data_IF_792593935259
#
_entry.id   IF_792593935259
#
_cell.length_a   1.000
_cell.length_b   1.000
_cell.length_c   1.000
_cell.angle_alpha   90.00
_cell.angle_beta   90.00
_cell.angle_gamma   90.00
#
_symmetry.space_group_name_H-M   'P 1'
#
loop_
_entity.id
_entity.type
_entity.pdbx_description
1 polymer ?
#
# COMPACT_ATOMS: atom_id res chain seq x y z
N UNK A 1 12.73 36.17 8.37
CA UNK A 1 13.04 34.98 7.80
C UNK A 1 11.79 34.04 8.55
N UNK A 2 10.84 34.29 9.59
CA UNK A 2 9.99 33.30 9.86
C UNK A 2 8.46 33.17 9.43
N UNK A 3 8.25 34.19 7.86
CA UNK A 3 7.32 33.87 6.89
C UNK A 3 6.87 33.22 5.80
N UNK A 4 7.91 33.04 5.06
CA UNK A 4 7.97 32.65 3.95
C UNK A 4 8.23 30.36 3.62
N UNK A 5 8.25 30.13 4.73
CA UNK A 5 7.92 28.55 5.00
C UNK A 5 6.74 28.09 4.80
N UNK A 6 5.78 28.59 5.59
CA UNK A 6 3.94 27.93 5.98
C UNK A 6 3.46 28.26 4.36
N UNK A 7 3.73 28.59 3.20
CA UNK A 7 2.94 28.45 1.88
C UNK A 7 3.79 27.48 1.24
N UNK A 8 4.50 26.89 1.13
CA UNK A 8 5.06 25.34 0.44
C UNK A 8 4.20 23.86 1.23
N UNK A 9 4.09 23.93 2.56
CA UNK A 9 3.70 22.69 3.17
C UNK A 9 2.20 22.61 2.42
N UNK A 10 1.57 23.71 2.22
CA UNK A 10 -0.31 23.86 1.91
C UNK A 10 -0.05 23.23 0.52
N UNK A 11 1.10 23.19 -0.81
CA UNK A 11 0.83 23.00 -1.65
C UNK A 11 1.24 21.09 -1.89
N UNK A 12 2.05 20.85 -1.04
CA UNK A 12 2.06 19.53 -1.45
C UNK A 12 0.97 18.82 -0.86
N UNK A 13 0.23 19.17 0.21
CA UNK A 13 -1.11 18.49 0.45
C UNK A 13 -2.07 18.06 -0.70
N UNK A 14 -2.09 19.31 -1.61
CA UNK A 14 -2.94 19.66 -2.12
C UNK A 14 -2.79 18.37 -3.56
N UNK A 15 -1.47 18.73 -4.15
CA UNK A 15 -0.72 17.79 -4.69
C UNK A 15 -1.23 16.62 -4.65
N UNK A 16 -0.86 15.73 -3.55
CA UNK A 16 -0.78 14.42 -3.48
C UNK A 16 -2.44 14.50 -2.80
N UNK A 17 -3.15 15.01 -2.62
CA UNK A 17 -5.00 14.94 -2.91
C UNK A 17 -5.59 15.07 -3.92
N UNK A 18 -4.61 15.59 -5.30
CA UNK A 18 -5.42 15.04 -6.44
C UNK A 18 -4.58 14.12 -7.08
N UNK A 19 -3.30 13.42 -7.13
CA UNK A 19 -2.64 12.52 -7.16
C UNK A 19 -3.60 11.43 -7.03
N UNK A 20 -3.92 11.38 -5.23
CA UNK A 20 -5.19 10.65 -4.82
C UNK A 20 -6.33 10.31 -5.23
N UNK A 21 -7.23 11.34 -6.28
CA UNK A 21 -8.20 11.74 -7.25
C UNK A 21 -8.25 11.02 -8.15
N UNK A 22 -6.78 11.57 -8.92
CA UNK A 22 -7.05 10.46 -9.66
C UNK A 22 -6.39 8.97 -10.27
N UNK A 23 -5.40 8.41 -9.16
CA UNK A 23 -5.54 7.30 -9.01
C UNK A 23 -6.36 6.28 -8.48
N UNK A 24 -7.49 7.16 -7.39
CA UNK A 24 -8.78 6.28 -7.21
C UNK A 24 -10.05 6.34 -8.08
N UNK A 25 -9.83 6.77 -9.29
CA UNK A 25 -10.62 6.69 -10.73
C UNK A 25 -12.49 6.75 -10.15
N UNK A 26 -12.63 7.60 -9.46
CA UNK A 26 -13.94 8.37 -9.64
C UNK A 26 -14.30 8.51 -10.52
N UNK A 27 -14.55 7.56 -11.46
CA UNK A 27 -15.75 8.10 -12.68
C UNK A 27 -17.01 7.32 -12.58
N UNK A 28 -18.11 8.18 -12.15
CA UNK A 28 -19.16 7.65 -12.00
C UNK A 28 -19.62 8.07 -13.27
N UNK A 29 -19.60 5.92 -13.72
CA UNK A 29 -20.69 5.59 -14.88
C UNK A 29 -21.70 4.67 -14.41
N UNK A 30 -22.29 5.47 -13.45
CA UNK A 30 -23.79 4.96 -12.94
C UNK A 30 -24.78 4.94 -14.73
N UNK A 31 -24.80 3.93 -15.17
CA UNK A 31 -25.92 4.16 -16.40
C UNK A 31 -25.68 3.46 -17.51
N UNK A 32 -26.38 2.24 -17.20
CA UNK A 32 -26.53 0.88 -18.24
C UNK A 32 -27.07 -0.36 -18.03
N UNK A 33 -27.00 -0.84 -16.53
CA UNK A 33 -27.70 -2.39 -15.93
C UNK A 33 -28.90 -2.28 -15.41
N UNK A 34 -29.20 -1.36 -15.06
CA UNK A 34 -30.75 -1.32 -15.00
C UNK A 34 -31.83 -1.41 -15.82
N UNK A 35 -31.27 -0.98 -17.42
CA UNK A 35 -32.59 -1.02 -18.05
C UNK A 35 -32.48 -2.50 -18.55
N UNK A 36 -31.52 -3.07 -18.73
CA UNK A 36 -31.75 -4.68 -19.13
C UNK A 36 -32.32 -5.66 -18.17
N UNK A 37 -32.70 -4.93 -16.63
CA UNK A 37 -33.61 -6.04 -15.71
C UNK A 37 -35.02 -6.54 -16.46
N UNK A 38 -35.16 -5.25 -16.35
CA UNK A 38 -36.96 -5.20 -16.95
C UNK A 38 -37.66 -6.19 -17.97
N UNK A 39 -36.91 -6.79 -18.38
CA UNK A 39 -37.51 -7.29 -19.58
C UNK A 39 -37.58 -9.34 -19.44
N UNK A 40 -36.95 -9.41 -18.47
CA UNK A 40 -36.71 -11.13 -17.98
C UNK A 40 -37.45 -11.75 -17.03
N UNK A 41 -38.71 -11.41 -16.55
CA UNK A 41 -38.97 -11.84 -15.71
C UNK A 41 -40.85 -11.94 -15.49
N UNK A 42 -41.09 -12.18 -17.14
CA UNK A 42 -42.88 -12.75 -17.27
C UNK A 42 -42.20 -14.39 -18.34
N UNK A 43 -41.91 -15.19 -17.41
CA UNK A 43 -42.19 -16.57 -17.98
C UNK A 43 -42.36 -17.08 -16.37
N UNK A 44 -43.82 -17.45 -16.05
CA UNK A 44 -43.80 -18.45 -14.86
C UNK A 44 -44.06 -19.72 -15.04
N UNK A 45 -43.08 -20.67 -15.02
CA UNK A 45 -42.87 -21.26 -15.24
C UNK A 45 -40.88 -21.99 -14.84
N UNK A 46 -40.49 -21.74 -14.87
CA UNK A 46 -39.13 -22.18 -14.76
C UNK A 46 -38.68 -22.50 -13.75
N UNK A 47 -37.84 -23.73 -13.77
CA UNK A 47 -37.26 -24.37 -12.35
C UNK A 47 -35.65 -23.84 -12.16
N UNK A 48 -35.36 -22.98 -13.18
CA UNK A 48 -34.34 -22.67 -13.09
C UNK A 48 -33.95 -21.66 -12.49
N UNK A 49 -34.76 -21.17 -11.59
CA UNK A 49 -34.87 -19.41 -11.13
C UNK A 49 -34.57 -19.66 -9.78
N UNK A 50 -34.32 -20.66 -8.78
CA UNK A 50 -33.81 -21.20 -7.35
C UNK A 50 -32.60 -21.72 -7.51
N UNK A 51 -31.81 -21.56 -8.55
CA UNK A 51 -30.35 -22.32 -8.81
C UNK A 51 -29.45 -20.97 -9.15
N UNK A 52 -30.21 -20.21 -10.49
CA UNK A 52 -29.42 -19.09 -10.60
C UNK A 52 -29.29 -18.22 -9.50
N UNK A 53 -30.39 -17.98 -8.50
CA UNK A 53 -30.38 -16.93 -7.87
C UNK A 53 -29.46 -17.37 -6.50
N UNK A 54 -29.26 -18.74 -6.31
CA UNK A 54 -28.36 -19.31 -5.02
C UNK A 54 -27.01 -19.18 -5.43
N UNK A 55 -26.44 -19.23 -6.84
CA UNK A 55 -25.24 -19.04 -7.27
C UNK A 55 -25.10 -17.61 -7.34
N UNK A 56 -25.81 -16.39 -7.33
CA UNK A 56 -25.86 -15.05 -6.81
C UNK A 56 -25.65 -14.46 -6.19
N UNK A 57 -26.24 -15.21 -4.70
CA UNK A 57 -25.90 -15.29 -3.57
C UNK A 57 -25.07 -15.88 -2.94
N UNK A 58 -24.02 -16.39 -3.17
CA UNK A 58 -23.08 -17.03 -2.69
C UNK A 58 -21.85 -16.26 -3.57
N UNK A 59 -21.91 -15.43 -4.95
CA UNK A 59 -20.59 -14.73 -5.31
C UNK A 59 -20.72 -13.65 -4.50
N UNK A 60 -22.41 -12.88 -3.94
CA UNK A 60 -22.43 -12.04 -3.15
C UNK A 60 -21.85 -12.25 -1.86
N UNK A 61 -21.88 -12.88 -1.11
CA UNK A 61 -21.20 -13.44 0.13
C UNK A 61 -19.36 -13.43 -0.22
N UNK A 62 -19.33 -14.26 -1.12
CA UNK A 62 -17.38 -13.98 -1.37
C UNK A 62 -16.96 -13.06 -1.60
N UNK A 63 -17.86 -12.24 -2.24
CA UNK A 63 -17.25 -10.63 -2.54
C UNK A 63 -17.83 -9.71 -1.44
N UNK A 64 -18.06 -9.81 -0.55
CA UNK A 64 -18.46 -8.90 0.85
C UNK A 64 -17.46 -9.82 2.01
N UNK A 65 -16.68 -10.89 1.65
CA UNK A 65 -16.07 -11.10 2.98
C UNK A 65 -15.02 -10.87 2.20
N UNK A 66 -14.61 -11.12 0.99
CA UNK A 66 -12.89 -10.08 0.42
C UNK A 66 -13.11 -8.73 0.21
N UNK A 67 -14.28 -7.92 0.27
CA UNK A 67 -14.22 -6.45 1.11
C UNK A 67 -13.88 -6.59 2.57
N UNK A 68 -14.64 -7.03 3.52
CA UNK A 68 -14.46 -7.10 4.44
C UNK A 68 -12.81 -7.43 4.94
N UNK A 69 -12.01 -8.35 4.39
CA UNK A 69 -11.27 -8.19 4.84
C UNK A 69 -10.00 -7.26 4.38
N UNK A 70 -10.13 -6.61 3.02
CA UNK A 70 -9.32 -5.56 2.61
C UNK A 70 -9.67 -4.23 3.69
N UNK A 71 -10.64 -3.94 4.33
CA UNK A 71 -11.58 -2.96 5.28
C UNK A 71 -10.59 -3.23 6.68
N UNK A 72 -10.43 -4.46 6.78
CA UNK A 72 -10.13 -4.63 8.03
C UNK A 72 -8.31 -4.51 8.08
N UNK A 73 -7.54 -4.92 6.92
CA UNK A 73 -6.32 -4.84 6.54
C UNK A 73 -5.92 -3.07 6.52
N UNK A 74 -6.89 -2.57 6.16
CA UNK A 74 -6.81 -0.88 5.82
C UNK A 74 -6.99 -0.08 7.29
N UNK A 75 -7.93 -0.40 7.85
CA UNK A 75 -7.50 -0.47 9.17
C UNK A 75 -6.77 -0.43 9.96
N UNK A 76 -6.04 -1.36 10.00
CA UNK A 76 -4.46 -1.84 10.66
C UNK A 76 -3.46 -1.39 10.54
N UNK A 77 -3.34 -0.98 9.01
CA UNK A 77 -2.18 -0.22 8.38
C UNK A 77 -2.35 1.53 8.33
N UNK A 78 -3.48 1.93 8.87
CA UNK A 78 -3.87 3.28 9.45
C UNK A 78 -3.44 3.16 10.78
N UNK A 79 -3.97 2.42 11.64
CA UNK A 79 -3.36 2.08 12.89
C UNK A 79 -1.72 2.20 13.05
N UNK A 80 -1.29 1.15 12.22
CA UNK A 80 0.48 1.46 12.21
C UNK A 80 0.91 2.70 11.80
N UNK A 81 0.40 3.34 10.93
CA UNK A 81 0.70 4.28 10.48
C UNK A 81 0.88 5.80 11.60
N UNK A 82 -0.33 5.70 12.75
CA UNK A 82 -0.50 6.92 13.64
C UNK A 82 -0.01 6.40 14.71
N UNK A 83 0.24 4.90 14.98
CA UNK A 83 1.42 5.24 16.26
C UNK A 83 2.82 4.96 15.09
N UNK A 84 3.39 5.41 14.39
CA UNK A 84 4.32 6.03 13.90
C UNK A 84 4.51 7.35 13.64
N UNK A 85 3.77 7.77 13.26
CA UNK A 85 3.69 9.36 13.37
C UNK A 85 4.00 9.69 14.86
N UNK A 86 3.07 9.22 15.79
CA UNK A 86 3.01 8.99 17.47
C UNK A 86 4.19 9.20 17.92
N UNK A 87 5.35 8.11 17.62
CA UNK A 87 6.63 8.18 17.84
C UNK A 87 7.59 9.03 17.22
N UNK A 88 7.28 8.97 15.89
CA UNK A 88 8.45 10.52 15.37
C UNK A 88 8.03 11.70 16.32
N UNK A 89 6.93 11.96 16.44
CA UNK A 89 6.60 13.52 17.10
C UNK A 89 6.85 12.96 18.77
N UNK A 90 7.03 11.88 19.13
CA UNK A 90 7.48 11.89 20.89
C UNK A 90 9.26 12.06 20.68
N UNK A 91 10.02 11.67 19.59
CA UNK A 91 11.19 11.77 19.29
C UNK A 91 11.58 13.14 18.80
N UNK A 92 11.16 14.13 18.44
CA UNK A 92 10.99 15.12 18.13
C UNK A 92 11.19 16.31 19.57
N UNK A 93 9.65 15.97 19.84
CA UNK A 93 9.57 16.75 21.60
C UNK A 93 10.89 16.32 22.63
N UNK A 94 11.18 15.22 22.39
CA UNK A 94 12.00 15.00 23.66
C UNK A 94 13.58 15.52 22.97
N UNK A 95 13.80 15.73 21.37
CA UNK A 95 15.19 16.06 20.78
C UNK A 95 14.75 17.55 21.60
N UNK A 96 13.93 18.62 20.88
CA UNK A 96 13.82 20.08 21.58
C UNK A 96 13.71 20.28 22.99
N UNK A 97 13.25 19.16 23.97
CA UNK A 97 13.21 19.84 25.43
C UNK A 97 15.01 19.55 25.73
N UNK A 98 15.73 18.36 25.21
CA UNK A 98 17.11 18.09 25.04
C UNK A 98 17.66 19.42 24.99
N UNK A 99 17.31 19.85 23.85
CA UNK A 99 17.99 21.20 23.39
C UNK A 99 18.07 22.34 24.19
N UNK A 100 17.03 22.72 24.32
CA UNK A 100 16.61 23.68 25.23
C UNK A 100 17.22 23.56 26.55
N UNK A 101 16.69 22.58 27.00
CA UNK A 101 17.87 22.31 28.45
C UNK A 101 19.29 22.23 28.15
N UNK A 102 20.24 22.14 27.20
CA UNK A 102 21.48 21.78 26.38
C UNK A 102 21.68 23.40 26.47
N UNK A 103 20.71 24.54 25.66
CA UNK A 103 20.76 25.65 25.83
C UNK A 103 21.10 26.57 27.04
N UNK A 104 19.93 26.34 27.55
CA UNK A 104 19.82 27.01 28.87
C UNK A 104 20.85 26.75 30.45
N UNK A 105 21.65 25.36 29.79
CA UNK A 105 22.64 24.73 30.96
C UNK A 105 23.87 25.56 30.28
N UNK A 106 24.11 26.01 29.06
CA UNK A 106 25.45 27.11 28.34
C UNK A 106 25.18 28.36 29.21
N UNK A 107 24.29 28.85 28.80
CA UNK A 107 23.46 30.17 29.26
C UNK A 107 24.14 30.59 30.41
N UNK A 108 23.29 29.29 31.34
CA UNK A 108 23.80 29.69 32.86
C UNK A 108 25.09 29.71 33.62
N UNK A 109 25.88 28.78 32.59
CA UNK A 109 27.62 28.57 32.63
C UNK A 109 27.96 29.63 32.59
N UNK A 110 27.69 30.43 31.28
CA UNK A 110 28.11 31.84 30.98
C UNK A 110 27.91 32.82 31.81
N UNK A 111 26.73 32.97 32.13
CA UNK A 111 26.40 34.01 32.84
C UNK A 111 27.29 33.92 34.34
N UNK A 112 27.52 32.78 35.00
CA UNK A 112 28.61 32.58 36.10
C UNK A 112 29.69 32.87 36.20
N UNK A 113 30.09 32.72 34.91
CA UNK A 113 31.59 32.94 34.17
C UNK A 113 31.78 34.28 34.13
N UNK A 114 30.68 34.72 33.76
CA UNK A 114 30.76 36.51 33.45
C UNK A 114 31.03 36.97 34.74
N UNK A 115 30.09 36.61 35.83
CA UNK A 115 29.77 37.04 37.27
C UNK A 115 31.38 36.84 38.01
N UNK A 116 31.81 35.68 37.93
CA UNK A 116 33.17 35.10 38.29
C UNK A 116 34.58 36.13 37.95
N UNK A 117 33.91 36.55 36.70
CA UNK A 117 35.36 37.50 35.45
C UNK A 117 35.18 39.00 36.05
N UNK A 118 34.21 39.52 36.23
CA UNK A 118 33.57 40.68 37.23
C UNK A 118 34.19 41.27 38.36
N UNK A 119 33.73 39.46 39.54
CA UNK A 119 34.51 40.05 40.60
C UNK A 119 35.50 39.90 40.65
N UNK A 120 36.99 39.00 40.02
CA UNK A 120 37.97 38.98 39.55
C UNK A 120 38.09 40.40 39.55
N UNK A 121 37.89 40.40 38.14
CA UNK A 121 38.21 42.14 37.75
C UNK A 121 38.36 43.19 39.06
N UNK A 122 37.38 43.28 39.52
CA UNK A 122 36.98 44.27 40.56
C UNK A 122 38.36 44.00 42.20
N UNK A 123 38.36 43.01 42.38
CA UNK A 123 39.53 42.60 43.20
C UNK A 123 40.74 42.91 42.55
N UNK A 124 41.05 42.73 41.38
CA UNK A 124 42.31 43.22 41.16
C UNK A 124 42.49 44.35 40.64
N UNK A 125 41.80 44.78 40.49
CA UNK A 125 41.21 46.76 40.23
C UNK A 125 42.16 46.98 41.72
N UNK A 126 41.46 47.17 42.53
CA UNK A 126 41.16 47.46 43.93
C UNK A 126 42.70 47.36 44.72
N UNK A 127 43.41 46.23 44.51
CA UNK A 127 44.77 45.86 44.72
C UNK A 127 45.88 46.52 43.93
N UNK A 128 45.35 46.68 42.37
CA UNK A 128 46.07 47.71 41.73
C UNK A 128 45.98 48.83 41.53
N UNK A 129 45.43 49.69 42.38
CA UNK A 129 45.18 51.18 42.77
C UNK A 129 45.56 50.85 44.67
N UNK A 130 45.56 50.02 45.18
CA UNK A 130 46.30 49.88 46.43
C UNK A 130 47.89 50.15 46.26
N UNK A 131 48.28 49.17 45.57
CA UNK A 131 49.60 49.51 45.31
C UNK A 131 50.45 50.51 44.47
N UNK A 132 49.49 51.05 43.66
CA UNK A 132 49.84 52.91 43.58
C UNK A 132 50.04 53.54 44.48
N UNK A 133 49.29 53.79 45.13
CA UNK A 133 48.75 54.44 46.21
C UNK A 133 49.64 54.57 47.84
N UNK A 134 50.04 52.87 47.87
CA UNK A 134 51.21 52.74 48.62
C UNK A 134 52.81 53.00 48.14
N UNK A 135 52.82 52.95 47.04
CA UNK A 135 53.93 53.70 46.40
C UNK A 135 54.15 54.92 46.32
N UNK A 136 53.00 55.75 45.94
CA UNK A 136 53.16 57.32 46.07
C UNK A 136 53.19 57.80 47.61
N UNK A 137 52.57 57.16 48.54
CA UNK A 137 52.68 57.59 49.88
C UNK A 137 54.40 57.17 50.02
N UNK A 138 55.04 56.33 49.52
CA UNK A 138 56.64 56.16 50.31
C UNK A 138 57.24 57.09 49.38
N UNK A 139 56.79 56.74 47.96
CA UNK A 139 57.59 58.26 47.49
C UNK A 139 57.75 59.90 48.25
N UNK A 140 56.53 59.83 48.47
CA UNK A 140 56.21 61.03 49.35
C UNK A 140 56.66 61.12 50.49
N UNK A 141 56.64 60.46 51.35
CA UNK A 141 57.61 60.19 52.47
C UNK A 141 59.09 60.54 52.67
N UNK A 142 59.61 59.68 51.78
CA UNK A 142 61.37 59.60 50.90
C UNK A 142 61.58 61.63 50.50
N UNK A 143 60.36 61.56 49.93
CA UNK A 143 60.74 63.23 49.56
C UNK A 143 60.80 64.35 50.41
N UNK A 144 59.58 64.03 51.19
CA UNK A 144 59.64 64.75 52.15
C UNK A 144 60.91 65.25 53.13
N UNK A 145 61.07 63.35 53.65
CA UNK A 145 62.63 63.50 54.56
C UNK A 145 63.80 64.09 54.00
N UNK A 146 63.74 63.95 52.53
CA UNK A 146 65.40 64.95 51.95
C UNK A 146 65.13 66.14 51.59
N UNK A 147 63.63 66.75 51.65
CA UNK A 147 63.64 68.66 51.53
C UNK A 147 63.95 68.78 53.07
N UNK A 148 63.50 68.05 54.15
CA UNK A 148 63.98 68.15 55.37
C UNK A 148 65.62 68.09 55.96
N UNK A 149 65.94 67.19 55.40
CA UNK A 149 67.84 67.12 54.91
C UNK A 149 68.39 68.57 54.67
N UNK A 150 67.82 68.28 53.34
CA UNK A 150 68.15 70.00 52.18
C UNK A 150 67.90 71.49 53.38
N UNK A 151 66.95 71.35 54.03
CA UNK A 151 66.79 72.58 54.62
C UNK A 151 67.11 72.70 55.88
N UNK A 152 67.61 71.54 56.18
CA UNK A 152 68.30 71.59 57.22
C UNK A 152 69.84 72.34 56.94
N UNK A 153 70.78 71.48 55.70
CA UNK A 153 71.77 71.87 55.33
C UNK A 153 71.85 73.22 54.94
N UNK A 154 70.74 73.58 53.81
CA UNK A 154 70.96 74.71 53.24
C UNK A 154 70.82 76.16 53.93
N UNK A 155 70.11 75.82 55.76
CA UNK A 155 69.93 76.98 56.41
C UNK A 155 71.37 77.22 57.29
N UNK A 156 72.36 76.01 57.52
CA UNK A 156 73.36 76.15 58.10
C UNK A 156 73.91 76.91 57.51
N UNK A 157 74.16 76.65 56.08
CA UNK A 157 75.35 76.98 55.32
C UNK A 157 75.22 78.88 55.23
N UNK A 158 73.92 78.84 54.71
CA UNK A 158 73.32 80.72 54.73
C UNK A 158 73.53 80.71 56.02
N UNK A 159 73.58 80.34 57.33
CA UNK A 159 74.47 81.05 58.53
C UNK A 159 75.14 81.53 58.47
N UNK A 160 76.38 80.41 58.10
CA UNK A 160 77.71 80.54 58.38
C UNK A 160 78.31 81.62 56.69
N UNK A 161 77.45 81.63 55.84
CA UNK A 161 77.99 82.99 54.91
C UNK A 161 77.60 83.98 55.46
N UNK A 162 76.50 84.37 55.79
CA UNK A 162 76.03 85.46 56.66
C UNK A 162 76.90 85.63 58.12
N UNK A 163 78.21 84.81 58.45
CA UNK A 163 78.87 85.36 59.68
C UNK A 163 80.32 85.78 59.12
N UNK A 164 80.37 85.03 57.68
CA UNK A 164 81.51 86.02 57.46
C UNK A 164 81.76 87.43 56.39
N UNK A 165 80.22 87.77 56.66
CA UNK A 165 80.24 89.19 55.90
C UNK A 165 80.20 89.89 57.32
N UNK A 166 81.44 90.64 57.66
CA UNK A 166 81.79 91.78 58.43
C UNK A 166 80.76 92.94 58.15
N UNK A 167 80.50 93.79 57.11
CA UNK A 167 80.76 94.82 56.80
C UNK A 167 78.54 95.03 56.28
N UNK A 168 77.68 94.47 56.33
CA UNK A 168 76.28 94.66 56.17
C UNK A 168 75.46 94.65 57.81
N UNK A 169 74.73 95.37 57.91
CA UNK A 169 74.32 95.85 58.85
C UNK A 169 73.08 94.52 59.87
N UNK A 170 73.23 95.05 60.57
CA UNK A 170 72.18 94.11 61.76
C UNK A 170 70.77 93.76 61.21
N UNK A 171 70.18 94.48 60.83
CA UNK A 171 69.28 94.88 60.29
C UNK A 171 68.59 94.01 58.98
N UNK A 172 69.77 94.20 58.32
CA UNK A 172 69.50 93.72 56.78
C UNK A 172 69.66 92.30 57.00
N UNK A 173 70.88 91.88 57.35
CA UNK A 173 71.44 90.87 57.18
C UNK A 173 69.78 89.90 58.21
N UNK A 174 69.01 90.16 59.52
CA UNK A 174 67.58 89.25 59.25
C UNK A 174 66.67 89.66 58.44
N UNK A 175 66.60 90.19 57.66
CA UNK A 175 65.72 90.60 56.97
C UNK A 175 66.06 89.18 55.61
N UNK A 176 67.18 89.97 54.85
CA UNK A 176 67.58 88.69 54.11
C UNK A 176 67.48 87.49 54.49
N UNK A 177 68.05 87.36 55.44
CA UNK A 177 68.05 85.88 55.89
C UNK A 177 66.13 85.15 56.39
N UNK A 178 65.24 85.94 56.43
CA UNK A 178 64.03 85.82 56.56
C UNK A 178 63.35 85.79 55.22
N UNK A 179 63.99 86.62 54.27
CA UNK A 179 63.42 86.21 52.66
C UNK A 179 63.99 84.89 52.16
N UNK A 180 65.28 84.69 52.43
CA UNK A 180 65.29 83.49 52.41
C UNK A 180 65.20 82.35 52.68
N UNK A 181 64.70 81.95 53.85
CA UNK A 181 64.05 81.21 54.50
C UNK A 181 62.09 80.93 54.03
N UNK A 182 61.74 82.02 53.60
CA UNK A 182 60.40 82.27 53.19
C UNK A 182 60.39 81.51 51.63
N UNK A 183 61.13 81.81 51.13
CA UNK A 183 61.84 81.60 49.29
C UNK A 183 61.96 80.45 49.34
N UNK A 184 62.86 79.36 50.55
CA UNK A 184 63.24 77.77 50.41
C UNK A 184 61.96 77.15 50.91
N UNK A 185 60.96 77.82 51.76
CA UNK A 185 59.99 77.04 51.86
C UNK A 185 58.85 77.24 51.03
N UNK A 186 58.79 78.31 50.39
CA UNK A 186 58.23 78.51 48.53
C UNK A 186 58.53 77.13 47.86
N UNK A 187 59.83 77.48 47.44
CA UNK A 187 60.10 76.45 46.46
C UNK A 187 59.91 75.02 46.89
N UNK A 188 59.89 74.58 48.21
CA UNK A 188 59.77 73.05 48.84
C UNK A 188 58.30 73.01 48.48
N UNK A 189 57.25 73.92 48.73
CA UNK A 189 55.90 73.80 48.29
C UNK A 189 55.44 73.75 46.90
N UNK A 190 56.38 74.57 46.14
CA UNK A 190 55.68 74.69 44.86
C UNK A 190 56.45 72.73 44.61
N UNK A 191 57.90 72.56 44.43
CA UNK A 191 58.15 70.80 44.27
C UNK A 191 57.17 69.64 44.74
N UNK A 192 56.68 69.85 46.04
CA UNK A 192 55.74 69.51 46.87
C UNK A 192 54.51 68.90 46.00
N UNK A 193 54.31 70.07 45.49
CA UNK A 193 52.78 70.54 44.69
C UNK A 193 52.71 69.77 43.12
N UNK A 194 54.02 69.63 42.79
CA UNK A 194 54.85 68.87 41.35
C UNK A 194 54.32 67.50 41.71
N UNK A 195 55.61 67.11 42.56
CA UNK A 195 55.27 65.77 42.52
C UNK A 195 54.13 65.18 43.11
N UNK A 196 52.75 65.82 43.53
CA UNK A 196 51.51 65.46 43.91
C UNK A 196 50.62 65.55 42.34
N UNK A 197 51.23 66.66 42.00
CA UNK A 197 50.50 66.51 40.19
C UNK A 197 50.57 65.66 39.66
N UNK A 198 52.19 65.51 39.35
CA UNK A 198 52.63 63.92 38.94
C UNK A 198 52.02 62.86 39.38
N UNK A 199 51.72 62.28 40.68
CA UNK A 199 51.38 61.10 40.88
C UNK A 199 50.39 60.99 40.58
N UNK A 200 49.07 62.24 40.30
CA UNK A 200 47.73 61.65 39.99
C UNK A 200 47.71 61.49 38.89
N UNK A 201 48.61 62.69 37.95
CA UNK A 201 48.56 62.11 36.70
C UNK A 201 48.68 60.22 36.49
N UNK A 202 49.80 60.05 36.89
CA UNK A 202 50.55 58.66 36.52
C UNK A 202 49.23 57.74 36.99
N UNK A 203 48.55 58.49 38.29
CA UNK A 203 47.61 57.27 38.56
C UNK A 203 46.34 56.86 37.72
N UNK A 204 46.11 58.29 37.26
CA UNK A 204 44.79 58.46 36.55
C UNK A 204 45.39 57.51 35.26
N UNK A 205 46.36 57.86 34.39
CA UNK A 205 46.55 57.12 33.13
C UNK A 205 46.95 55.69 33.60
N UNK A 206 47.53 55.14 34.64
CA UNK A 206 48.01 53.33 35.02
C UNK A 206 46.25 53.04 35.02
N UNK A 207 45.08 53.63 36.13
CA UNK A 207 43.77 53.45 36.11
C UNK A 207 43.00 53.58 34.88
N UNK A 208 43.09 54.21 33.74
CA UNK A 208 42.69 54.21 32.34
C UNK A 208 43.21 53.12 31.67
N UNK A 209 44.43 52.81 31.73
CA UNK A 209 45.12 51.94 30.99
C UNK A 209 45.01 50.20 31.56
N UNK A 210 44.22 50.36 33.08
CA UNK A 210 44.00 49.06 33.50
C UNK A 210 43.01 48.85 33.16
N UNK A 211 41.45 49.54 32.97
CA UNK A 211 40.30 49.59 32.51
C UNK A 211 40.17 49.16 31.12
N UNK A 212 41.16 49.68 30.74
CA UNK A 212 41.28 49.62 29.19
C UNK A 212 41.29 47.52 28.66
N UNK A 213 42.32 47.13 29.57
CA UNK A 213 42.83 46.02 29.77
C UNK A 213 41.65 44.68 29.87
N UNK A 214 40.92 45.19 30.76
CA UNK A 214 39.82 44.44 31.97
C UNK A 214 39.01 44.13 30.31
N UNK A 215 38.44 45.61 29.79
CA UNK A 215 37.76 45.19 28.87
C UNK A 215 37.99 44.86 27.54
N UNK A 216 38.76 44.37 27.01
CA UNK A 216 39.43 44.10 26.07
C UNK A 216 39.36 42.52 26.38
N UNK A 217 39.80 42.27 27.84
CA UNK A 217 40.17 40.49 27.92
C UNK A 217 37.98 40.59 28.24
N UNK A 218 37.43 41.28 28.72
CA UNK A 218 35.75 40.86 28.91
C UNK A 218 35.29 40.79 27.40
N UNK A 219 35.93 41.31 26.39
CA UNK A 219 34.89 41.41 25.14
C UNK A 219 35.74 39.81 24.37
N UNK A 220 37.06 39.65 24.50
CA UNK A 220 37.41 38.53 24.10
C UNK A 220 36.56 37.26 25.01
N UNK A 221 36.50 37.16 26.05
CA UNK A 221 35.67 36.20 26.52
C UNK A 221 33.89 36.21 25.97
N UNK A 222 33.40 37.47 26.04
CA UNK A 222 32.15 37.63 25.21
C UNK A 222 32.30 36.84 24.04
N UNK A 223 32.93 37.47 23.23
CA UNK A 223 33.48 36.73 21.42
C UNK A 223 33.04 35.05 21.82
N UNK A 224 34.44 34.57 22.62
CA UNK A 224 34.22 33.30 22.63
C UNK A 224 32.87 32.17 23.03
N UNK A 225 32.19 33.04 24.29
CA UNK A 225 30.76 32.56 24.66
C UNK A 225 29.66 32.38 23.06
N UNK A 226 29.90 33.76 22.33
CA UNK A 226 28.97 33.77 20.93
C UNK A 226 29.48 32.57 20.10
N UNK A 227 30.77 32.25 20.17
CA UNK A 227 31.29 31.41 19.40
C UNK A 227 30.63 29.79 19.74
N UNK A 228 30.57 29.64 21.21
CA UNK A 228 30.30 28.45 21.78
C UNK A 228 28.81 28.11 21.26
N UNK A 229 28.17 29.34 21.67
CA UNK A 229 26.33 29.34 21.31
C UNK A 229 26.20 28.78 20.39
N UNK A 230 26.83 29.43 19.57
CA UNK A 230 26.89 29.37 17.64
C UNK A 230 27.02 27.91 17.58
N UNK A 231 28.22 27.64 17.78
CA UNK A 231 28.39 25.86 17.38
C UNK A 231 27.92 24.84 18.08
N UNK A 232 27.31 25.42 19.13
CA UNK A 232 26.17 24.43 19.69
C UNK A 232 24.72 24.76 18.98
N UNK A 233 23.97 25.93 18.54
CA UNK A 233 22.90 25.75 17.59
C UNK A 233 22.98 25.13 16.65
N UNK A 234 24.76 25.12 15.74
CA UNK A 234 24.63 24.65 14.84
C UNK A 234 24.59 23.07 14.87
N UNK A 235 25.43 22.55 15.59
CA UNK A 235 25.44 20.91 15.88
C UNK A 235 23.99 20.55 16.17
N UNK A 236 22.96 21.13 17.02
CA UNK A 236 21.53 21.01 17.42
C UNK A 236 20.52 20.90 16.14
N UNK A 237 20.73 22.05 14.95
CA UNK A 237 20.32 22.06 14.22
C UNK A 237 20.70 20.82 12.62
N UNK A 238 22.26 20.36 12.91
CA UNK A 238 22.57 19.57 12.13
C UNK A 238 22.03 18.25 12.94
N UNK A 239 21.99 18.15 13.69
CA UNK A 239 20.81 16.80 14.80
C UNK A 239 19.66 17.18 14.00
N UNK A 240 19.20 17.92 14.22
CA UNK A 240 17.50 17.80 13.75
C UNK A 240 17.52 17.40 12.11
N UNK A 241 18.16 18.22 11.72
CA UNK A 241 18.52 17.30 10.07
C UNK A 241 18.45 15.57 10.08
N UNK A 242 19.34 15.15 10.39
CA UNK A 242 19.41 14.24 10.79
C UNK A 242 18.42 13.50 11.07
N UNK A 243 18.01 13.70 12.27
CA UNK A 243 16.38 13.03 12.32
C UNK A 243 15.41 13.16 11.69
N UNK A 244 14.82 14.43 10.62
CA UNK A 244 14.61 14.35 9.48
C UNK A 244 14.68 13.64 8.71
N UNK A 245 15.57 13.67 8.36
CA UNK A 245 15.93 12.33 7.11
C UNK A 245 15.73 11.10 7.51
N UNK A 246 16.39 10.12 8.48
CA UNK A 246 15.39 9.09 9.54
C UNK A 246 14.28 8.90 9.24
N UNK A 247 13.22 9.89 9.79
CA UNK A 247 12.15 9.99 9.94
C UNK A 247 11.04 9.77 8.74
N UNK A 248 12.00 10.69 7.86
CA UNK A 248 11.21 10.24 6.38
C UNK A 248 11.76 8.69 5.84
N UNK A 249 13.23 8.36 5.76
CA UNK A 249 13.35 6.78 5.61
C UNK A 249 12.61 5.77 5.86
N UNK A 250 12.57 6.02 6.95
CA UNK A 250 11.74 4.78 8.26
C UNK A 250 10.21 5.14 7.99
N UNK A 251 9.38 6.34 7.80
CA UNK A 251 7.92 6.52 7.09
C UNK A 251 7.89 6.11 5.99
N UNK A 252 8.77 6.39 4.68
CA UNK A 252 9.12 5.32 3.36
C UNK A 252 9.10 3.94 3.77
N UNK A 253 10.02 3.58 4.07
CA UNK A 253 10.21 2.00 4.63
C UNK A 253 8.91 1.34 4.95
N UNK A 254 8.10 2.14 6.14
CA UNK A 254 6.77 1.56 6.78
C UNK A 254 5.89 2.01 5.16
N UNK A 255 5.63 2.66 4.70
CA UNK A 255 4.41 3.01 3.51
C UNK A 255 4.93 2.13 2.28
N UNK A 256 5.81 1.66 2.24
CA UNK A 256 6.52 0.34 1.15
C UNK A 256 6.54 -0.74 1.64
N UNK A 257 6.33 -1.07 3.16
CA UNK A 257 5.76 -2.48 3.25
C UNK A 257 4.35 -2.44 3.77
N UNK A 258 3.84 -1.30 3.83
CA UNK A 258 2.44 -1.94 3.84
C UNK A 258 1.68 -2.12 2.71
N UNK A 259 2.07 -0.80 1.53
CA UNK A 259 1.59 -1.08 -0.16
C UNK A 259 2.32 -3.03 -0.59
N UNK A 260 3.27 -3.17 -0.54
CA UNK A 260 3.38 -4.48 -0.51
C UNK A 260 2.20 -5.58 0.02
N UNK A 261 2.34 -5.52 1.27
CA UNK A 261 1.62 -6.06 2.27
C UNK A 261 -0.28 -6.01 1.62
N UNK A 262 -0.84 -4.58 1.41
CA UNK A 262 -1.95 -4.22 0.72
C UNK A 262 -2.11 -5.26 -0.98
N UNK A 263 -0.75 -4.92 -1.74
CA UNK A 263 -0.67 -5.42 -3.04
C UNK A 263 -0.96 -7.42 -3.00
N UNK A 264 -0.34 -7.92 -1.94
CA UNK A 264 -0.43 -9.34 -1.64
C UNK A 264 -1.25 -9.53 -1.09
N UNK A 265 -2.13 -9.28 -0.57
CA UNK A 265 -3.67 -9.19 -0.31
C UNK A 265 -4.70 -9.52 -1.19
N UNK A 266 -4.63 -8.61 -1.80
CA UNK A 266 -5.33 -8.05 -3.28
C UNK A 266 -5.14 -9.09 -4.09
N UNK A 267 -3.67 -9.72 -4.68
CA UNK A 267 -3.52 -11.08 -5.34
C UNK A 267 -4.18 -12.01 -4.87
N UNK A 268 -4.20 -12.19 -3.72
CA UNK A 268 -4.21 -13.82 -2.89
C UNK A 268 -5.88 -13.70 -2.85
N UNK A 269 -6.40 -12.71 -2.74
CA UNK A 269 -7.91 -12.45 -3.03
C UNK A 269 -8.51 -13.00 -4.54
N UNK A 270 -8.06 -12.00 -5.53
CA UNK A 270 -8.17 -11.86 -6.69
C UNK A 270 -8.04 -13.56 -7.31
N UNK A 271 -7.05 -14.56 -7.00
CA UNK A 271 -6.69 -15.63 -7.06
C UNK A 271 -7.40 -16.83 -6.32
N UNK A 272 -7.69 -16.44 -5.23
CA UNK A 272 -9.51 -17.20 -4.25
C UNK A 272 -9.80 -17.07 -5.13
N UNK A 273 -10.82 -16.05 -5.71
CA UNK A 273 -11.99 -15.52 -6.92
C UNK A 273 -12.28 -16.57 -7.94
N UNK A 274 -11.20 -16.12 -8.62
CA UNK A 274 -10.42 -17.03 -9.97
C UNK A 274 -10.70 -18.48 -9.58
N UNK A 275 -10.30 -19.12 -8.72
CA UNK A 275 -10.45 -20.38 -8.31
C UNK A 275 -11.46 -21.23 -7.44
N UNK A 276 -12.58 -19.99 -7.31
CA UNK A 276 -13.99 -20.20 -6.55
C UNK A 276 -14.57 -20.43 -7.59
N UNK A 277 -14.63 -19.16 -8.71
CA UNK A 277 -15.19 -19.62 -10.04
C UNK A 277 -14.90 -20.49 -10.79
N UNK A 278 -13.17 -21.72 -10.97
CA UNK A 278 -13.14 -22.79 -11.64
C UNK A 278 -14.25 -23.41 -10.99
N UNK A 279 -13.95 -23.40 -9.66
CA UNK A 279 -14.71 -24.90 -8.73
C UNK A 279 -15.87 -24.94 -8.94
N UNK A 280 -17.14 -23.75 -9.10
CA UNK A 280 -18.07 -23.69 -9.06
C UNK A 280 -18.55 -23.84 -10.57
N UNK A 281 -17.89 -23.80 -11.85
CA UNK A 281 -17.80 -24.05 -13.27
C UNK A 281 -17.70 -25.58 -13.14
N UNK A 282 -16.71 -25.84 -12.45
CA UNK A 282 -16.69 -28.16 -13.14
C UNK A 282 -17.58 -28.49 -12.09
N UNK A 283 -18.18 -27.61 -10.81
CA UNK A 283 -19.33 -28.23 -10.28
C UNK A 283 -20.66 -28.35 -10.85
N UNK A 284 -21.17 -27.04 -11.71
CA UNK A 284 -21.91 -27.12 -12.72
C UNK A 284 -22.14 -27.96 -13.63
N UNK A 285 -20.52 -27.98 -14.61
CA UNK A 285 -20.70 -29.11 -15.73
C UNK A 285 -20.90 -30.32 -15.34
N UNK A 286 -20.29 -30.63 -14.05
CA UNK A 286 -20.65 -32.12 -13.35
C UNK A 286 -21.67 -32.47 -13.00
N UNK A 287 -22.82 -31.19 -12.74
CA UNK A 287 -24.09 -31.23 -12.43
C UNK A 287 -24.97 -31.79 -14.18
N UNK A 288 -24.57 -31.09 -15.09
CA UNK A 288 -25.15 -30.96 -16.19
C UNK A 288 -24.93 -32.53 -17.16
N UNK A 289 -23.54 -32.61 -16.70
CA UNK A 289 -23.36 -34.05 -17.37
C UNK A 289 -23.73 -35.36 -16.83
N UNK A 290 -24.11 -35.12 -15.27
CA UNK A 290 -25.19 -36.26 -14.24
C UNK A 290 -26.37 -36.18 -14.73
N UNK A 291 -27.10 -35.13 -15.45
CA UNK A 291 -28.45 -34.88 -15.81
C UNK A 291 -28.71 -35.25 -17.21
N UNK A 292 -27.82 -35.01 -17.99
CA UNK A 292 -27.77 -35.56 -19.26
C UNK A 292 -27.48 -37.27 -19.24
N UNK A 293 -26.43 -37.23 -18.19
CA UNK A 293 -26.62 -39.37 -18.67
C UNK A 293 -27.94 -39.65 -18.07
N UNK A 294 -28.81 -39.20 -16.96
CA UNK A 294 -29.94 -39.60 -16.54
C UNK A 294 -30.73 -39.50 -17.52
N UNK A 295 -31.04 -38.29 -18.56
CA UNK A 295 -32.08 -38.38 -19.25
C UNK A 295 -31.25 -39.27 -20.77
N UNK A 296 -30.15 -39.80 -21.03
CA UNK A 296 -29.61 -41.03 -22.00
C UNK A 296 -30.30 -42.16 -21.49
N UNK A 297 -29.89 -42.56 -19.59
CA UNK A 297 -30.20 -43.66 -19.14
C UNK A 297 -32.18 -43.87 -19.66
N UNK A 298 -32.38 -42.43 -19.45
CA UNK A 298 -34.53 -42.69 -19.47
C UNK A 298 -34.33 -42.81 -20.61
N UNK A 299 -34.26 -42.47 -22.02
CA UNK A 299 -34.51 -42.75 -23.23
C UNK A 299 -34.04 -43.89 -23.76
N UNK A 300 -32.91 -44.67 -23.44
CA UNK A 300 -32.49 -46.05 -23.90
C UNK A 300 -33.48 -46.78 -22.98
N UNK A 301 -34.33 -46.63 -21.90
CA UNK A 301 -35.47 -47.62 -21.41
C UNK A 301 -36.57 -47.37 -22.20
N UNK A 302 -37.03 -46.49 -22.89
CA UNK A 302 -38.02 -46.39 -23.43
C UNK A 302 -38.06 -46.41 -24.65
N UNK A 303 -36.64 -46.84 -26.11
CA UNK A 303 -36.73 -47.47 -26.99
C UNK A 303 -37.19 -48.62 -27.11
N UNK A 304 -37.57 -49.55 -26.25
CA UNK A 304 -38.01 -51.35 -26.34
C UNK A 304 -39.45 -50.97 -26.37
N UNK A 305 -39.65 -49.80 -25.72
CA UNK A 305 -41.33 -49.86 -25.55
C UNK A 305 -42.02 -48.53 -27.11
N UNK A 306 -41.30 -48.16 -27.58
CA UNK A 306 -40.96 -47.19 -29.18
C UNK A 306 -41.42 -47.93 -29.97
N UNK A 307 -40.53 -49.26 -30.00
CA UNK A 307 -39.71 -50.23 -30.90
C UNK A 307 -41.04 -51.13 -30.80
N UNK A 308 -41.61 -51.72 -29.78
CA UNK A 308 -42.65 -52.40 -29.45
C UNK A 308 -44.35 -51.58 -30.06
N UNK A 309 -44.11 -50.36 -29.76
CA UNK A 309 -45.49 -49.48 -30.32
C UNK A 309 -45.33 -49.83 -32.00
N UNK A 310 -44.01 -49.28 -32.54
CA UNK A 310 -44.01 -49.32 -33.79
C UNK A 310 -44.09 -50.90 -34.48
N UNK A 311 -43.70 -51.75 -34.00
CA UNK A 311 -44.06 -53.53 -34.23
C UNK A 311 -45.68 -53.60 -34.53
N UNK A 312 -46.38 -53.07 -33.42
CA UNK A 312 -47.65 -53.31 -33.44
C UNK A 312 -48.62 -52.68 -34.27
N UNK A 313 -48.03 -51.12 -34.42
CA UNK A 313 -48.81 -50.54 -35.64
C UNK A 313 -48.82 -50.88 -36.56
N UNK A 314 -47.47 -51.77 -37.25
CA UNK A 314 -46.88 -52.27 -38.38
C UNK A 314 -48.02 -53.92 -38.30
N UNK A 315 -48.21 -54.58 -37.44
CA UNK A 315 -48.86 -55.33 -37.85
C UNK A 315 -50.43 -55.77 -37.87
N UNK A 316 -50.53 -54.20 -37.19
CA UNK A 316 -51.73 -53.91 -37.61
C UNK A 316 -52.38 -53.68 -39.14
N UNK A 317 -51.16 -52.63 -39.79
CA UNK A 317 -51.21 -52.40 -41.01
C UNK A 317 -51.65 -53.46 -41.96
N UNK A 318 -50.42 -54.23 -41.62
CA UNK A 318 -50.28 -55.83 -42.44
C UNK A 318 -51.72 -56.46 -42.11
N UNK A 319 -52.16 -56.39 -41.04
CA UNK A 319 -53.72 -57.26 -41.06
C UNK A 319 -54.89 -56.48 -41.91
N UNK A 320 -55.16 -55.28 -41.91
CA UNK A 320 -55.79 -54.63 -42.42
C UNK A 320 -55.71 -55.19 -44.13
N UNK A 321 -54.55 -54.21 -44.55
CA UNK A 321 -54.20 -55.00 -45.77
C UNK A 321 -54.40 -56.44 -46.01
N UNK A 322 -54.31 -57.58 -45.52
CA UNK A 322 -54.56 -59.13 -45.61
C UNK A 322 -56.41 -58.86 -45.35
N UNK A 323 -56.78 -58.25 -44.77
CA UNK A 323 -57.87 -57.97 -44.54
C UNK A 323 -58.78 -57.54 -46.24
N UNK A 324 -58.01 -56.54 -46.56
CA UNK A 324 -58.41 -55.70 -47.84
C UNK A 324 -58.70 -56.35 -49.27
N UNK A 325 -57.28 -57.34 -48.86
CA UNK A 325 -56.88 -58.35 -50.01
C UNK A 325 -58.15 -59.38 -49.80
N UNK A 326 -58.78 -60.00 -48.71
CA UNK A 326 -59.51 -60.87 -48.73
C UNK A 326 -60.69 -60.49 -48.71
N UNK A 327 -61.09 -59.36 -48.80
CA UNK A 327 -62.28 -58.76 -49.40
C UNK A 327 -62.71 -59.03 -50.81
N UNK A 328 -61.17 -58.54 -51.81
CA UNK A 328 -60.82 -58.00 -52.99
C UNK A 328 -60.99 -59.61 -53.65
N UNK A 329 -60.14 -60.33 -53.04
CA UNK A 329 -60.37 -61.52 -53.37
C UNK A 329 -62.33 -62.52 -53.63
N UNK A 330 -62.62 -62.36 -52.19
CA UNK A 330 -63.96 -62.67 -52.17
C UNK A 330 -65.23 -62.07 -53.30
N UNK A 331 -64.80 -60.71 -53.58
CA UNK A 331 -65.49 -59.80 -54.51
C UNK A 331 -65.11 -60.94 -55.80
N UNK A 332 -63.52 -60.90 -56.06
CA UNK A 332 -63.61 -61.60 -57.49
C UNK A 332 -64.16 -62.91 -57.83
N UNK A 333 -63.88 -63.77 -57.15
CA UNK A 333 -64.24 -65.39 -56.96
C UNK A 333 -66.03 -64.95 -56.79
N UNK A 334 -66.96 -64.06 -56.04
CA UNK A 334 -68.68 -63.80 -56.64
C UNK A 334 -68.44 -63.02 -57.83
N UNK A 335 -67.81 -62.71 -58.24
CA UNK A 335 -67.93 -62.31 -59.74
C UNK A 335 -67.56 -63.32 -60.62
N UNK A 336 -66.61 -64.18 -60.59
CA UNK A 336 -66.40 -65.11 -61.34
C UNK A 336 -67.46 -66.14 -61.41
N UNK A 337 -68.35 -66.36 -60.17
CA UNK A 337 -69.23 -67.27 -60.25
C UNK A 337 -70.79 -66.84 -60.87
N UNK A 338 -70.49 -65.52 -60.60
CA UNK A 338 -71.94 -64.62 -61.62
C UNK A 338 -71.53 -64.73 -63.34
N UNK A 339 -70.22 -64.74 -63.76
CA UNK A 339 -70.41 -64.41 -65.14
C UNK A 339 -70.35 -66.06 -65.81
N UNK A 340 -70.07 -66.95 -65.14
CA UNK A 340 -69.82 -68.55 -65.47
C UNK A 340 -71.10 -69.07 -65.79
N UNK A 341 -71.88 -69.80 -67.01
CA UNK A 341 -72.82 -70.46 -66.99
C UNK A 341 -72.67 -71.69 -66.32
N UNK A 342 -74.23 -72.33 -66.29
CA UNK A 342 -74.21 -73.56 -65.26
C UNK A 342 -73.89 -75.12 -65.64
N UNK A 343 -73.35 -74.98 -66.47
CA UNK A 343 -72.79 -76.05 -67.20
C UNK A 343 -71.36 -76.80 -66.90
N UNK A 344 -70.59 -76.09 -66.34
CA UNK A 344 -69.29 -76.23 -66.27
C UNK A 344 -68.97 -75.55 -64.64
N UNK A 345 -69.70 -75.79 -63.99
CA UNK A 345 -69.27 -76.08 -62.10
C UNK A 345 -68.53 -77.02 -61.60
N UNK A 346 -67.87 -78.21 -62.59
CA UNK A 346 -66.70 -78.80 -61.75
C UNK A 346 -65.61 -79.04 -62.46
N UNK A 347 -64.84 -78.36 -63.30
CA UNK A 347 -63.47 -77.82 -63.36
C UNK A 347 -62.56 -76.58 -63.63
N UNK A 348 -62.68 -75.86 -61.91
CA UNK A 348 -61.95 -74.51 -61.98
C UNK A 348 -60.78 -74.87 -61.01
N UNK A 349 -60.38 -75.77 -60.79
CA UNK A 349 -58.61 -75.75 -59.65
C UNK A 349 -57.68 -75.97 -60.70
N UNK A 350 -57.51 -76.60 -61.84
CA UNK A 350 -56.62 -76.91 -62.37
C UNK A 350 -55.49 -75.57 -63.45
N UNK A 351 -55.10 -74.58 -62.60
CA UNK A 351 -54.11 -73.54 -63.34
C UNK A 351 -54.17 -72.39 -62.51
N UNK A 352 -53.29 -73.41 -61.16
CA UNK A 352 -52.47 -72.33 -60.06
C UNK A 352 -51.03 -71.85 -60.61
N UNK A 353 -50.74 -71.32 -61.84
CA UNK A 353 -49.56 -70.96 -61.94
C UNK A 353 -49.69 -69.22 -62.43
N UNK A 354 -50.54 -68.62 -62.79
CA UNK A 354 -50.79 -67.44 -62.99
C UNK A 354 -51.12 -66.56 -61.37
N UNK A 355 -51.81 -67.37 -60.29
CA UNK A 355 -52.31 -66.82 -59.33
C UNK A 355 -50.96 -66.55 -58.58
N UNK A 356 -49.93 -67.32 -58.03
CA UNK A 356 -48.84 -66.98 -57.47
C UNK A 356 -48.01 -66.37 -58.07
N UNK A 357 -47.85 -66.06 -59.13
CA UNK A 357 -46.71 -64.13 -59.88
C UNK A 357 -47.71 -63.20 -59.34
N UNK A 358 -48.97 -63.26 -59.50
CA UNK A 358 -49.91 -62.16 -59.03
C UNK A 358 -50.17 -62.08 -57.58
N UNK A 359 -50.37 -62.84 -56.47
CA UNK A 359 -49.78 -62.42 -54.94
C UNK A 359 -47.91 -61.77 -55.01
N UNK A 360 -47.48 -62.64 -55.95
CA UNK A 360 -46.21 -62.27 -55.11
C UNK A 360 -45.70 -61.14 -56.04
N UNK A 361 -46.07 -60.40 -57.26
CA UNK A 361 -45.83 -58.86 -57.42
C UNK A 361 -46.74 -57.98 -56.81
N UNK A 362 -47.98 -58.12 -56.31
CA UNK A 362 -48.37 -57.67 -55.42
C UNK A 362 -48.06 -57.12 -53.98
N UNK A 363 -47.57 -58.24 -53.47
CA UNK A 363 -46.30 -58.32 -52.12
C UNK A 363 -44.86 -57.20 -52.29
N UNK A 364 -44.30 -57.65 -54.07
CA UNK A 364 -43.39 -56.99 -54.11
C UNK A 364 -43.44 -55.63 -54.08
N UNK A 365 -44.74 -54.97 -54.87
CA UNK A 365 -45.23 -53.36 -54.83
C UNK A 365 -45.88 -52.74 -53.46
N UNK A 366 -46.60 -53.35 -52.63
CA UNK A 366 -47.01 -52.72 -51.73
C UNK A 366 -45.85 -52.93 -50.29
N UNK A 367 -45.09 -53.71 -50.73
CA UNK A 367 -43.98 -53.75 -49.68
C UNK A 367 -42.43 -52.43 -50.25
N UNK A 368 -42.54 -52.41 -52.07
CA UNK A 368 -41.64 -51.18 -52.66
C UNK A 368 -42.22 -50.17 -52.18
N UNK A 369 -44.19 -50.18 -52.16
CA UNK A 369 -44.45 -48.57 -51.81
C UNK A 369 -44.32 -48.15 -50.15
N UNK A 370 -44.49 -48.81 -49.33
CA UNK A 370 -44.48 -48.74 -47.87
C UNK A 370 -42.54 -48.49 -46.88
N UNK A 371 -42.19 -49.35 -47.87
CA UNK A 371 -40.59 -49.67 -46.96
C UNK A 371 -39.54 -49.45 -47.83
N UNK A 372 -39.69 -49.30 -49.13
CA UNK A 372 -38.96 -48.50 -50.11
C UNK A 372 -37.90 -50.20 -50.77
N UNK A 373 -36.99 -50.12 -51.51
CA UNK A 373 -35.86 -51.33 -51.52
C UNK A 373 -35.86 -52.20 -50.16
N UNK A 374 -35.59 -53.04 -50.49
CA UNK A 374 -35.32 -54.11 -49.51
C UNK A 374 -33.93 -54.06 -49.08
N UNK A 375 -33.12 -53.41 -49.79
CA UNK A 375 -31.73 -53.05 -49.50
C UNK A 375 -31.58 -51.68 -48.49
N UNK A 376 -32.41 -50.59 -48.65
CA UNK A 376 -33.08 -49.38 -48.15
C UNK A 376 -33.38 -50.10 -46.67
N UNK A 377 -34.57 -51.07 -46.53
CA UNK A 377 -34.73 -52.01 -44.90
C UNK A 377 -33.42 -52.02 -44.36
N UNK A 378 -32.84 -53.25 -44.85
CA UNK A 378 -31.70 -53.63 -44.71
C UNK A 378 -30.38 -52.68 -44.25
N UNK A 379 -30.53 -51.75 -44.62
CA UNK A 379 -29.47 -50.55 -43.99
C UNK A 379 -29.82 -49.85 -43.30
N UNK A 380 -30.99 -49.70 -42.84
CA UNK A 380 -31.57 -49.13 -41.43
C UNK A 380 -32.13 -49.90 -40.60
N UNK A 381 -32.00 -51.17 -40.84
CA UNK A 381 -31.30 -52.57 -39.92
C UNK A 381 -30.08 -52.93 -39.20
N UNK A 382 -29.04 -52.73 -40.12
CA UNK A 382 -27.40 -52.95 -40.45
C UNK A 382 -27.27 -52.00 -39.15
N UNK A 383 -27.61 -50.15 -39.65
CA UNK A 383 -27.47 -48.98 -38.96
C UNK A 383 -27.84 -49.18 -37.44
N UNK A 384 -29.34 -49.82 -37.30
CA UNK A 384 -29.29 -50.63 -36.10
C UNK A 384 -28.95 -51.18 -35.12
N UNK A 385 -28.14 -52.33 -36.00
CA UNK A 385 -27.73 -53.40 -35.33
C UNK A 385 -26.26 -53.11 -35.08
N UNK A 386 -25.36 -52.42 -35.80
CA UNK A 386 -23.91 -51.54 -35.30
C UNK A 386 -24.16 -50.79 -34.05
N UNK A 387 -24.88 -50.46 -33.32
CA UNK A 387 -24.93 -50.49 -31.86
C UNK A 387 -25.34 -51.30 -30.83
N UNK A 388 -25.71 -52.14 -31.51
CA UNK A 388 -26.55 -53.93 -30.80
C UNK A 388 -25.65 -54.72 -31.05
N UNK A 389 -23.90 -55.01 -30.51
CA UNK A 389 -23.48 -55.82 -30.12
C UNK A 389 -23.48 -56.67 -29.58
N UNK A 390 -24.59 -57.25 -29.21
CA UNK A 390 -24.82 -58.49 -28.25
C UNK A 390 -25.60 -59.77 -28.88
N UNK A 391 -26.37 -59.89 -29.55
CA UNK A 391 -27.27 -61.01 -29.64
C UNK A 391 -27.19 -61.49 -31.00
N UNK A 392 -26.40 -62.56 -30.72
CA UNK A 392 -25.86 -63.83 -32.26
C UNK A 392 -27.38 -64.58 -32.75
N UNK A 393 -28.58 -64.43 -32.31
CA UNK A 393 -29.55 -65.40 -32.59
C UNK A 393 -30.61 -65.18 -33.33
N UNK A 394 -30.70 -63.95 -34.11
CA UNK A 394 -31.38 -63.25 -35.24
C UNK A 394 -31.25 -63.36 -36.57
N UNK A 395 -29.74 -63.43 -36.90
CA UNK A 395 -29.33 -63.14 -38.22
C UNK A 395 -29.62 -64.53 -39.13
N UNK A 396 -29.91 -65.82 -38.66
CA UNK A 396 -30.35 -66.83 -39.05
C UNK A 396 -31.79 -66.83 -39.66
N UNK A 397 -32.36 -66.06 -39.75
CA UNK A 397 -33.82 -66.23 -40.56
C UNK A 397 -34.02 -66.12 -41.80
N UNK A 398 -32.87 -64.62 -41.84
CA UNK A 398 -33.09 -64.14 -43.22
C UNK A 398 -32.14 -64.69 -44.27
N UNK A 399 -32.07 -65.85 -44.37
CA UNK A 399 -31.08 -66.68 -45.53
C UNK A 399 -31.91 -67.72 -45.83
N UNK A 400 -33.66 -67.65 -45.34
CA UNK A 400 -34.04 -69.15 -45.97
C UNK A 400 -35.48 -68.56 -46.76
N UNK A 401 -35.06 -67.19 -47.78
CA UNK A 401 -35.96 -67.21 -48.66
C UNK A 401 -35.44 -67.27 -50.24
N UNK A 402 -33.87 -67.76 -50.56
CA UNK A 402 -33.90 -67.27 -51.78
C UNK A 402 -33.32 -68.55 -52.08
N UNK A 403 -33.28 -70.09 -51.66
CA UNK A 403 -33.53 -71.01 -52.45
C UNK A 403 -34.33 -72.35 -52.40
N UNK A 404 -35.12 -71.79 -53.56
CA UNK A 404 -36.27 -73.06 -54.00
C UNK A 404 -35.63 -74.14 -54.60
N UNK A 405 -35.64 -75.35 -53.11
CA UNK A 405 -34.67 -76.42 -53.52
C UNK A 405 -35.88 -77.23 -52.17
N UNK A 406 -36.31 -78.79 -52.77
CA UNK A 406 -37.17 -79.40 -52.09
C UNK A 406 -36.29 -79.50 -51.03
N UNK A 407 -37.54 -79.80 -49.62
CA UNK A 407 -37.20 -80.07 -48.52
C UNK A 407 -36.96 -81.90 -47.69
N UNK A 408 -35.71 -81.60 -47.53
CA UNK A 408 -35.67 -83.09 -46.25
C UNK A 408 -35.62 -83.07 -45.21
N UNK A 409 -36.62 -83.44 -44.98
CA UNK A 409 -37.17 -83.65 -43.07
C UNK A 409 -36.20 -84.55 -42.70
N UNK A 410 -35.14 -83.73 -41.72
CA UNK A 410 -34.38 -84.67 -40.92
C UNK A 410 -34.27 -84.34 -39.38
N UNK A 411 -35.17 -84.90 -38.84
CA UNK A 411 -35.09 -84.50 -37.36
C UNK A 411 -34.32 -85.65 -36.42
N UNK A 412 -32.72 -84.72 -36.36
CA UNK A 412 -31.97 -85.47 -35.14
C UNK A 412 -32.28 -84.32 -34.24
N UNK A 413 -32.51 -84.57 -33.11
CA UNK A 413 -32.27 -84.10 -31.50
C UNK A 413 -31.42 -83.60 -31.28
N UNK A 414 -32.14 -82.73 -30.20
CA UNK A 414 -31.15 -81.74 -29.44
C UNK A 414 -30.70 -82.30 -28.29
N UNK A 415 -29.15 -82.76 -28.18
CA UNK A 415 -28.74 -83.02 -27.19
C UNK A 415 -27.69 -81.48 -26.57
N UNK A 416 -27.89 -81.18 -25.61
CA UNK A 416 -27.10 -80.27 -24.52
C UNK A 416 -26.05 -79.23 -25.65
N UNK A 417 -26.30 -77.84 -25.23
CA UNK A 417 -25.50 -77.03 -24.59
C UNK A 417 -25.87 -75.84 -24.48
#
# INVERSE_FOLDING_TARGET
FCRVWDAAHGSWMLWYLVKVTIMFGLRSSGGSYEKMRSEYYLDVENPFCPQVTKQIHEHEQENVGSQKQLIALENKLKAEMDEHRLKLQKEVETQANNAYIELEKLAKRHAVQTEKEMKTALADEKKFQQQIVAQQKKELTTFLDTQKKQYKLCKEKIKEEMNEDHSTPKKEKQERLSKHKENMQHSQAEEEAHLLAQQRVFYERNCRAFKRKVMIKRHDVEQEQIREELNKKKTQKEMEHAMLIRHDESTQELEQRQLKTLQKLRMDLIRLQHQTELENQIEYNNRRERELHRKHVLELRQQPKNLKVLELQIKKQFQDTCKVQTKQYKALRHHQMEVTPKAEHKTPFASAAPFQLFLVFIHRDVFRTNFGSFDTLRDKFDDTSRYADHNREFSRWVWFLEDGGTPRCGFTSLQQM
#
